data_IF_118398868403
#
_entry.id   IF_118398868403
#
_cell.length_a   1.000
_cell.length_b   1.000
_cell.length_c   1.000
_cell.angle_alpha   90.00
_cell.angle_beta   90.00
_cell.angle_gamma   90.00
#
_symmetry.space_group_name_H-M   'P 1'
#
loop_
_entity.id
_entity.type
_entity.pdbx_description
1 polymer ?
#
# COMPACT_ATOMS: atom_id res chain seq x y z
N UNK A 1 -25.72 -15.29 -2.06
CA UNK A 1 -26.45 -14.01 -2.83
C UNK A 1 -25.90 -12.97 -1.60
N UNK A 2 -26.53 -12.94 -0.28
CA UNK A 2 -26.17 -12.13 0.89
C UNK A 2 -24.68 -11.76 1.13
N UNK A 3 -23.65 -12.71 1.28
CA UNK A 3 -22.56 -12.75 1.53
C UNK A 3 -21.86 -12.22 0.39
N UNK A 4 -22.04 -12.36 -0.93
CA UNK A 4 -21.52 -11.82 -1.61
C UNK A 4 -21.76 -10.53 -1.92
N UNK A 5 -22.79 -10.22 -1.98
CA UNK A 5 -23.52 -8.56 -1.89
C UNK A 5 -22.12 -7.43 -0.56
N UNK A 6 -22.40 -8.10 0.69
CA UNK A 6 -21.85 -7.64 1.26
C UNK A 6 -19.96 -7.70 1.28
N UNK A 7 -19.58 -8.63 0.70
CA UNK A 7 -18.11 -8.69 -0.30
C UNK A 7 -17.73 -7.54 -0.98
N UNK A 8 -19.03 -7.43 -2.05
CA UNK A 8 -18.49 -6.49 -2.94
C UNK A 8 -18.79 -5.40 -2.71
N UNK A 9 -19.88 -4.67 -1.57
CA UNK A 9 -19.91 -3.41 -1.09
C UNK A 9 -19.78 -2.95 0.18
N UNK A 10 -18.06 -3.57 0.60
CA UNK A 10 -17.63 -3.64 1.57
C UNK A 10 -16.86 -2.31 1.48
N UNK A 11 -16.42 -1.93 2.40
CA UNK A 11 -15.03 -0.26 2.71
C UNK A 11 -13.90 -1.12 2.20
N UNK A 12 -13.19 -1.24 1.02
CA UNK A 12 -11.88 -0.99 1.48
C UNK A 12 -11.05 -0.01 1.24
N UNK A 13 -10.63 -0.52 2.92
CA UNK A 13 -9.09 0.35 3.27
C UNK A 13 -7.41 0.06 3.03
N UNK A 14 -6.60 0.77 2.03
CA UNK A 14 -5.40 0.19 2.13
C UNK A 14 -4.89 0.00 3.93
N UNK A 15 -4.41 -1.28 3.77
CA UNK A 15 -3.50 -1.40 5.20
C UNK A 15 -2.97 -0.44 5.82
N UNK A 16 -2.52 -0.13 6.60
CA UNK A 16 -1.59 0.92 7.47
C UNK A 16 -0.56 0.34 7.24
N UNK A 17 0.65 1.08 7.22
CA UNK A 17 2.37 0.56 7.09
C UNK A 17 3.00 0.16 8.43
N UNK A 18 2.88 -0.76 8.98
CA UNK A 18 3.77 -1.28 10.28
C UNK A 18 5.20 -1.48 10.29
N UNK A 19 5.79 -0.48 10.47
CA UNK A 19 7.35 -0.08 10.06
C UNK A 19 7.80 -0.37 12.14
N UNK A 20 8.08 -1.10 12.49
CA UNK A 20 9.04 -1.65 13.89
C UNK A 20 9.90 -0.13 14.09
N UNK A 21 9.79 1.00 13.76
CA UNK A 21 10.50 1.93 14.06
C UNK A 21 9.60 3.34 14.53
N UNK A 22 8.30 2.95 14.10
CA UNK A 22 6.79 3.96 14.51
C UNK A 22 5.91 3.35 15.04
N UNK A 23 5.54 2.70 15.65
CA UNK A 23 4.91 2.03 16.25
C UNK A 23 3.34 2.89 15.77
N UNK A 24 2.34 2.09 15.12
CA UNK A 24 1.27 2.43 15.33
C UNK A 24 0.93 3.90 14.25
N UNK A 25 1.88 3.95 13.28
CA UNK A 25 2.12 5.13 12.37
C UNK A 25 0.28 4.87 11.42
N UNK A 26 -0.25 5.56 11.79
CA UNK A 26 -1.28 5.78 10.16
C UNK A 26 -0.90 6.52 8.76
N UNK A 27 -0.18 6.52 8.90
CA UNK A 27 0.80 7.36 8.00
C UNK A 27 0.57 6.38 6.66
N UNK A 28 1.03 7.09 4.96
CA UNK A 28 1.13 6.92 3.91
C UNK A 28 2.22 6.10 4.02
N UNK A 29 2.76 5.46 2.65
CA UNK A 29 4.51 4.99 2.82
C UNK A 29 4.84 6.48 2.18
N UNK A 30 4.05 7.32 1.21
CA UNK A 30 3.82 8.54 0.70
C UNK A 30 4.94 9.67 1.66
N UNK A 31 4.10 9.75 2.42
CA UNK A 31 4.74 10.34 4.05
C UNK A 31 5.61 10.09 5.13
N UNK A 32 5.77 8.57 5.13
CA UNK A 32 6.92 7.93 5.73
C UNK A 32 7.95 8.30 5.00
N UNK A 33 7.82 8.32 3.64
CA UNK A 33 9.30 8.02 3.23
C UNK A 33 9.32 9.61 2.59
N UNK A 34 8.73 10.64 2.30
CA UNK A 34 9.33 12.16 2.52
C UNK A 34 10.02 12.46 3.41
N UNK A 35 9.10 12.27 4.63
CA UNK A 35 10.08 12.38 6.27
C UNK A 35 11.28 11.68 6.08
N UNK A 36 11.75 10.92 5.52
CA UNK A 36 13.37 9.90 5.61
C UNK A 36 14.01 10.87 4.43
N UNK A 37 13.35 11.24 3.62
CA UNK A 37 14.39 11.41 2.77
C UNK A 37 14.44 13.65 2.88
N UNK A 38 13.11 14.10 3.79
CA UNK A 38 13.99 15.18 4.43
C UNK A 38 15.14 15.34 5.54
N UNK A 39 14.87 14.22 6.11
CA UNK A 39 15.61 14.06 7.48
C UNK A 39 17.65 13.40 6.63
N UNK A 40 17.22 12.62 5.73
CA UNK A 40 18.48 12.44 4.99
C UNK A 40 19.01 13.64 4.30
N UNK A 41 18.17 14.42 3.63
CA UNK A 41 18.62 15.79 3.08
C UNK A 41 19.79 16.64 3.97
N UNK A 42 18.90 16.98 5.43
CA UNK A 42 19.51 17.37 6.38
C UNK A 42 21.35 16.55 6.63
N UNK A 43 20.97 15.39 6.97
CA UNK A 43 22.43 14.55 6.87
C UNK A 43 23.28 14.78 5.80
N UNK A 44 22.69 14.91 4.53
CA UNK A 44 23.75 15.10 3.65
C UNK A 44 24.34 16.58 3.80
N UNK A 45 23.65 17.60 3.90
CA UNK A 45 23.70 18.74 4.13
C UNK A 45 24.93 19.23 5.18
N UNK A 46 25.21 18.21 5.99
CA UNK A 46 26.11 17.66 6.91
C UNK A 46 27.60 17.84 6.72
N UNK A 47 27.78 17.37 5.46
CA UNK A 47 28.90 17.53 4.40
C UNK A 47 29.00 18.05 3.19
N UNK A 48 28.08 18.77 3.57
CA UNK A 48 28.09 19.74 1.69
C UNK A 48 29.58 20.43 1.75
N UNK A 49 29.77 20.81 0.58
CA UNK A 49 30.82 21.48 -0.09
C UNK A 49 30.63 22.77 0.35
N UNK A 50 32.07 23.43 0.56
CA UNK A 50 32.81 25.10 1.14
C UNK A 50 31.37 25.90 0.21
N UNK A 51 31.70 25.80 -1.14
CA UNK A 51 30.73 26.25 -1.95
C UNK A 51 29.34 26.42 -1.96
N UNK A 52 29.05 25.71 -1.26
CA UNK A 52 27.42 25.16 -0.92
C UNK A 52 27.36 26.15 0.39
N UNK A 53 27.82 25.62 1.05
CA UNK A 53 28.42 26.84 2.55
C UNK A 53 27.98 27.80 2.48
N UNK A 54 28.49 28.48 1.54
CA UNK A 54 28.85 29.71 1.27
C UNK A 54 27.09 30.49 0.77
N UNK A 55 26.89 29.92 -0.16
CA UNK A 55 25.74 30.06 -0.54
C UNK A 55 24.23 29.86 0.91
N UNK A 56 24.07 29.18 1.81
CA UNK A 56 23.11 28.87 2.53
C UNK A 56 23.75 29.58 4.02
N UNK A 57 25.20 30.29 3.72
CA UNK A 57 25.13 30.88 5.39
C UNK A 57 25.55 33.23 4.13
N UNK A 58 26.10 33.13 3.33
CA UNK A 58 26.20 34.44 3.15
C UNK A 58 24.79 35.04 2.28
N UNK A 59 23.66 35.35 3.20
CA UNK A 59 22.52 35.98 2.92
C UNK A 59 22.27 37.30 2.19
N UNK A 60 23.67 37.94 2.48
CA UNK A 60 23.80 39.11 1.89
C UNK A 60 24.15 39.60 0.49
N UNK A 61 25.19 38.27 0.35
CA UNK A 61 25.56 37.82 -1.44
C UNK A 61 24.57 37.26 -1.98
N UNK A 62 23.91 36.33 -1.28
CA UNK A 62 23.04 35.68 -2.05
C UNK A 62 21.60 35.40 -1.66
N UNK A 63 21.02 36.67 -1.54
CA UNK A 63 19.86 37.05 -1.20
C UNK A 63 18.95 36.46 -1.45
N UNK A 64 18.88 36.22 -3.17
CA UNK A 64 17.92 35.35 -3.73
C UNK A 64 18.22 34.31 -4.88
N UNK A 65 17.43 33.46 -5.54
CA UNK A 65 18.08 31.85 -6.52
C UNK A 65 18.88 33.41 -7.88
N UNK A 66 18.08 34.49 -8.14
CA UNK A 66 18.83 35.16 -8.95
C UNK A 66 20.27 35.34 -8.85
N UNK A 67 20.57 35.97 -7.58
CA UNK A 67 21.82 36.00 -7.44
C UNK A 67 22.92 34.63 -7.34
N UNK A 68 22.56 33.54 -6.97
CA UNK A 68 22.80 32.34 -6.99
C UNK A 68 23.37 31.93 -8.23
N UNK A 69 22.37 31.98 -9.56
CA UNK A 69 22.31 31.55 -10.67
C UNK A 69 23.20 32.06 -11.19
N UNK A 70 23.68 33.59 -11.13
CA UNK A 70 24.80 34.64 -11.87
C UNK A 70 25.71 33.89 -11.28
N UNK A 71 26.09 33.39 -10.06
CA UNK A 71 27.32 33.36 -9.98
C UNK A 71 27.98 31.87 -10.47
N UNK A 72 28.57 32.06 -11.87
CA UNK A 72 28.72 30.74 -12.49
C UNK A 72 29.68 29.57 -11.72
N UNK A 73 30.49 29.85 -10.91
CA UNK A 73 31.31 29.02 -10.01
C UNK A 73 30.12 28.02 -8.81
N UNK A 74 28.97 28.39 -8.74
CA UNK A 74 28.35 27.91 -7.84
C UNK A 74 26.57 27.15 -8.53
N UNK A 75 25.72 28.25 -9.69
CA UNK A 75 24.89 27.68 -9.85
C UNK A 75 24.58 26.26 -10.36
N UNK A 76 25.92 25.72 -10.67
CA UNK A 76 25.49 23.85 -10.97
C UNK A 76 25.39 22.97 -9.73
N UNK A 77 25.50 23.91 -8.31
CA UNK A 77 25.46 22.88 -7.46
C UNK A 77 23.85 23.45 -6.86
N UNK A 78 22.99 24.09 -7.19
CA UNK A 78 21.74 23.92 -6.98
C UNK A 78 20.77 24.22 -8.12
N UNK A 79 19.59 23.08 -8.17
CA UNK A 79 18.74 22.86 -8.88
C UNK A 79 17.33 23.68 -8.51
N UNK A 80 17.24 25.63 -7.74
CA UNK A 80 16.33 25.68 -6.87
C UNK A 80 15.23 26.08 -7.94
N UNK A 81 13.93 26.02 -7.78
CA UNK A 81 12.74 26.18 -8.66
C UNK A 81 12.25 27.48 -8.12
N UNK A 82 12.63 28.21 -7.42
CA UNK A 82 12.02 29.80 -6.67
C UNK A 82 13.13 29.86 -5.34
N UNK A 83 12.75 31.34 -4.89
CA UNK A 83 13.62 31.88 -3.97
C UNK A 83 13.12 31.22 -2.53
N UNK A 84 11.82 30.46 -2.38
CA UNK A 84 11.69 29.85 -1.31
C UNK A 84 11.95 28.24 -0.97
N UNK A 85 12.16 27.64 -2.28
CA UNK A 85 13.08 26.60 -2.24
C UNK A 85 14.39 26.65 -1.55
N UNK A 86 15.27 27.97 -1.70
CA UNK A 86 16.13 28.34 -1.06
C UNK A 86 16.14 29.03 0.19
N UNK A 87 15.05 29.78 0.94
CA UNK A 87 15.16 29.53 2.15
C UNK A 87 14.43 28.24 3.05
N UNK A 88 13.90 27.32 2.25
CA UNK A 88 13.58 26.28 2.84
C UNK A 88 15.60 25.53 2.85
N UNK A 89 15.62 25.43 2.32
CA UNK A 89 17.23 24.93 2.12
C UNK A 89 18.07 25.53 3.03
N UNK A 90 18.30 27.19 3.31
CA UNK A 90 18.83 27.99 4.45
C UNK A 90 18.43 27.57 6.18
N UNK A 91 17.14 27.40 5.78
CA UNK A 91 16.51 26.41 7.33
C UNK A 91 16.81 25.41 7.30
N UNK A 92 16.42 24.91 6.79
CA UNK A 92 17.01 23.02 6.85
C UNK A 92 18.88 23.00 7.20
N UNK A 93 19.65 24.00 6.47
CA UNK A 93 20.53 24.15 6.82
C UNK A 93 21.17 24.68 8.45
N UNK A 94 20.63 25.52 8.89
CA UNK A 94 20.26 26.45 10.39
C UNK A 94 19.89 25.12 11.31
N UNK A 95 18.95 24.15 11.14
CA UNK A 95 18.77 23.42 12.00
C UNK A 95 20.12 22.11 12.15
N UNK A 96 20.62 21.59 10.77
CA UNK A 96 21.94 21.18 11.08
C UNK A 96 22.95 21.70 11.66
N UNK A 97 23.20 23.19 11.70
CA UNK A 97 24.42 23.88 12.36
C UNK A 97 23.87 23.95 13.95
N UNK A 98 22.71 23.84 13.94
CA UNK A 98 21.93 23.86 15.69
C UNK A 98 21.76 25.57 16.17
N UNK A 99 22.03 26.82 15.01
CA UNK A 99 21.65 27.74 15.00
C UNK A 99 20.60 28.73 15.97
N UNK A 100 20.91 29.83 16.03
CA UNK A 100 19.97 30.66 17.48
C UNK A 100 18.53 30.60 16.19
N UNK A 101 17.65 30.54 16.72
CA UNK A 101 16.24 30.16 16.34
C UNK A 101 16.23 28.99 15.33
N UNK A 102 16.98 27.86 15.64
CA UNK A 102 16.45 26.87 14.64
C UNK A 102 16.16 25.74 15.53
N UNK A 103 15.45 24.42 15.13
CA UNK A 103 15.16 23.23 15.96
C UNK A 103 16.45 22.76 16.04
N UNK A 104 17.07 22.60 17.26
CA UNK A 104 18.33 21.57 17.72
C UNK A 104 18.11 20.14 18.17
N UNK A 105 17.14 19.81 18.12
CA UNK A 105 17.44 17.99 18.04
C UNK A 105 17.99 17.01 17.46
N UNK A 106 18.31 17.84 15.96
CA UNK A 106 19.13 17.48 15.05
C UNK A 106 20.87 17.31 14.86
N UNK A 107 20.53 18.95 15.41
CA UNK A 107 22.21 19.06 15.93
C UNK A 107 22.82 18.69 17.04
N UNK A 108 21.52 18.37 18.21
CA UNK A 108 22.25 17.74 19.47
C UNK A 108 22.44 16.43 19.04
N UNK A 109 21.61 15.59 17.91
CA UNK A 109 21.68 13.94 17.85
C UNK A 109 22.81 13.84 17.12
N UNK A 110 23.11 14.54 16.00
CA UNK A 110 24.61 13.93 15.31
C UNK A 110 25.94 14.74 15.05
N UNK A 111 26.14 15.57 15.90
CA UNK A 111 26.93 16.57 17.09
C UNK A 111 27.09 17.81 16.08
N UNK A 112 28.15 18.27 16.91
CA UNK A 112 28.45 20.19 16.14
C UNK A 112 29.16 19.66 14.64
N UNK A 113 28.76 21.12 14.00
CA UNK A 113 29.19 20.84 12.37
C UNK A 113 30.31 20.50 12.19
N UNK A 114 30.32 19.61 11.70
CA UNK A 114 32.25 18.76 10.61
C UNK A 114 33.14 19.30 10.22
N UNK A 115 34.30 19.35 10.62
CA UNK A 115 35.60 20.55 9.82
C UNK A 115 35.49 19.69 8.29
N UNK A 116 36.34 20.72 7.43
CA UNK A 116 36.11 20.30 5.79
C UNK A 116 36.85 18.91 5.48
N UNK A 117 37.70 18.73 6.37
CA UNK A 117 38.31 17.44 5.92
C UNK A 117 37.21 16.06 6.37
N UNK A 118 36.93 16.16 7.54
CA UNK A 118 35.99 15.33 7.63
C UNK A 118 34.63 15.12 6.74
N UNK A 119 34.31 16.31 6.81
CA UNK A 119 33.15 16.37 5.20
C UNK A 119 33.44 15.86 3.71
N UNK A 120 34.65 16.27 3.79
CA UNK A 120 35.57 15.55 2.51
C UNK A 120 35.56 14.14 2.43
N UNK A 121 36.08 13.58 3.59
CA UNK A 121 36.20 11.89 3.67
C UNK A 121 34.66 11.88 3.87
N UNK A 122 34.15 11.87 4.12
CA UNK A 122 32.37 11.45 4.25
C UNK A 122 31.28 11.61 2.84
N UNK A 123 31.87 12.17 2.21
CA UNK A 123 31.08 13.16 0.90
C UNK A 123 30.52 12.31 0.07
N UNK A 124 31.35 11.31 -0.63
CA UNK A 124 31.24 9.94 -1.47
C UNK A 124 30.54 8.83 -0.81
N UNK A 125 30.75 8.72 0.40
CA UNK A 125 30.35 7.53 1.05
C UNK A 125 28.46 8.17 1.02
N UNK A 126 27.99 9.58 1.88
CA UNK A 126 26.71 10.09 1.95
C UNK A 126 25.98 10.23 0.65
N UNK A 127 26.91 10.93 -0.35
CA UNK A 127 26.42 11.15 -1.49
C UNK A 127 25.96 9.54 -2.27
N UNK A 128 26.41 8.56 -1.97
CA UNK A 128 25.95 7.70 -2.62
C UNK A 128 24.82 7.12 -1.90
N UNK A 129 24.80 7.17 -0.39
CA UNK A 129 23.40 6.70 0.52
C UNK A 129 22.43 7.35 0.25
N UNK A 130 22.59 8.78 -0.23
CA UNK A 130 21.32 9.83 -0.67
C UNK A 130 20.66 9.01 -1.40
N UNK A 131 21.60 9.23 -2.59
CA UNK A 131 20.87 8.74 -4.15
C UNK A 131 20.81 7.25 -3.97
N UNK A 132 21.18 6.36 -3.42
CA UNK A 132 20.22 5.21 -2.89
C UNK A 132 19.19 5.10 -2.11
N UNK A 133 19.10 5.91 -1.33
CA UNK A 133 17.90 6.37 -0.90
C UNK A 133 16.41 6.86 -1.53
N UNK A 134 16.52 8.11 -2.21
CA UNK A 134 16.15 8.72 -2.91
C UNK A 134 15.73 7.78 -4.15
N UNK A 135 16.64 6.81 -4.85
CA UNK A 135 16.17 6.02 -6.04
C UNK A 135 14.85 4.77 -4.86
N UNK A 136 15.56 4.26 -3.82
CA UNK A 136 14.71 3.19 -2.97
C UNK A 136 13.13 4.45 -2.27
N UNK A 137 13.26 5.33 -1.88
CA UNK A 137 12.02 6.38 -1.75
C UNK A 137 11.07 6.33 -3.05
N UNK A 138 11.69 6.95 -3.99
CA UNK A 138 11.02 6.99 -5.59
C UNK A 138 10.25 5.37 -5.95
N UNK A 139 10.81 4.36 -5.95
CA UNK A 139 10.27 3.22 -5.93
C UNK A 139 9.01 2.60 -4.60
N UNK A 140 8.98 3.26 -3.25
CA UNK A 140 8.31 3.01 -2.55
C UNK A 140 7.13 4.22 -3.34
N UNK A 141 7.14 5.71 -3.45
CA UNK A 141 6.51 6.37 -4.04
C UNK A 141 5.16 5.32 -5.24
N UNK A 142 6.08 4.92 -6.60
CA UNK A 142 5.55 4.19 -7.61
C UNK A 142 4.47 2.90 -6.88
N UNK A 143 5.32 2.04 -6.13
CA UNK A 143 4.56 0.76 -5.33
C UNK A 143 2.92 1.43 -4.59
N UNK A 144 3.11 2.40 -4.22
CA UNK A 144 2.35 2.93 -3.09
C UNK A 144 0.94 3.13 -4.67
N UNK A 145 1.38 4.05 -5.44
CA UNK A 145 0.42 4.40 -6.31
C UNK A 145 0.30 3.13 -7.25
N UNK A 146 0.66 1.95 -7.43
CA UNK A 146 0.05 1.19 -8.34
C UNK A 146 -0.41 0.01 -7.41
N UNK A 147 -0.36 0.18 -5.80
CA UNK A 147 -1.17 -0.79 -5.11
C UNK A 147 -2.40 0.22 -4.83
N UNK A 148 -2.79 1.41 -4.88
CA UNK A 148 -4.00 2.45 -4.64
C UNK A 148 -4.49 1.79 -6.01
N UNK A 149 -4.42 2.24 -7.44
CA UNK A 149 -4.91 1.76 -8.86
C UNK A 149 -5.09 0.33 -8.71
N UNK A 150 -4.39 -0.90 -8.24
CA UNK A 150 -4.64 -1.79 -8.32
C UNK A 150 -5.79 -2.25 -7.20
N UNK A 151 -6.29 -1.44 -6.24
CA UNK A 151 -7.52 -1.86 -4.91
C UNK A 151 -8.56 -1.15 -5.88
N UNK A 152 -8.30 0.06 -6.95
CA UNK A 152 -9.17 0.97 -7.49
C UNK A 152 -9.99 -0.20 -8.53
N UNK A 153 -9.16 -0.72 -9.45
CA UNK A 153 -9.11 -1.62 -10.78
C UNK A 153 -9.89 -2.94 -10.43
N UNK A 154 -9.60 -3.26 -9.18
CA UNK A 154 -10.35 -4.34 -7.82
C UNK A 154 -12.39 -3.94 -7.35
N UNK A 155 -12.52 -2.35 -6.95
CA UNK A 155 -13.65 -2.11 -6.54
C UNK A 155 -14.13 -1.55 -7.62
N UNK A 156 -14.10 -1.46 -9.02
CA UNK A 156 -14.87 -1.60 -10.42
C UNK A 156 -15.03 -2.71 -10.96
N UNK A 157 -14.06 -3.85 -10.82
CA UNK A 157 -14.64 -5.47 -10.58
C UNK A 157 -15.40 -5.69 -9.70
N UNK A 158 -15.60 -5.70 -9.01
CA UNK A 158 -16.50 -5.28 -7.48
C UNK A 158 -17.63 -4.87 -7.89
N UNK A 159 -18.00 -3.37 -8.44
CA UNK A 159 -18.65 -2.88 -8.94
C UNK A 159 -19.91 -3.64 -10.14
N UNK A 160 -19.19 -3.51 -11.01
CA UNK A 160 -19.17 -4.62 -12.16
C UNK A 160 -20.28 -5.69 -12.04
N UNK A 161 -19.45 -6.90 -11.02
CA UNK A 161 -20.09 -8.11 -10.68
C UNK A 161 -21.43 -7.55 -10.12
N UNK A 162 -21.80 -6.88 -9.42
CA UNK A 162 -23.09 -6.03 -8.49
C UNK A 162 -23.54 -5.59 -9.30
N UNK A 163 -23.65 -4.78 -10.18
CA UNK A 163 -24.36 -3.94 -10.78
C UNK A 163 -23.90 -3.75 -12.37
N UNK A 164 -23.41 -4.73 -13.28
CA UNK A 164 -22.98 -5.05 -14.63
C UNK A 164 -22.45 -4.25 -14.86
N UNK A 165 -22.05 -4.33 -16.53
CA UNK A 165 -21.62 -3.75 -16.62
C UNK A 165 -21.60 -2.17 -17.00
N UNK A 166 -23.12 -1.64 -16.69
CA UNK A 166 -23.55 -0.19 -16.80
C UNK A 166 -22.91 0.74 -15.19
N UNK A 167 -22.52 -0.15 -14.79
CA UNK A 167 -21.24 0.62 -13.68
C UNK A 167 -20.65 1.30 -14.14
N UNK A 168 -20.56 2.64 -14.06
CA UNK A 168 -19.69 3.76 -14.43
C UNK A 168 -18.35 3.70 -13.89
N UNK A 169 -18.20 3.88 -12.48
CA UNK A 169 -17.01 4.48 -11.62
C UNK A 169 -16.08 3.53 -12.54
N UNK A 170 -15.18 4.21 -13.19
CA UNK A 170 -13.69 3.95 -13.25
C UNK A 170 -12.34 3.88 -11.83
N UNK A 171 -11.38 3.51 -12.01
CA UNK A 171 -10.76 3.12 -11.35
C UNK A 171 -10.29 4.49 -10.33
N UNK A 172 -10.27 5.83 -11.30
CA UNK A 172 -9.88 7.09 -11.19
C UNK A 172 -10.68 7.70 -9.73
N UNK A 173 -11.90 7.57 -10.27
CA UNK A 173 -12.97 7.86 -9.36
C UNK A 173 -13.05 6.77 -8.07
N UNK A 174 -12.18 5.87 -7.90
CA UNK A 174 -12.15 4.88 -6.71
C UNK A 174 -10.96 4.47 -6.27
N UNK A 175 -9.57 5.33 -6.75
CA UNK A 175 -8.23 5.58 -6.30
C UNK A 175 -7.90 6.29 -4.95
N UNK A 176 -9.16 6.91 -4.16
CA UNK A 176 -9.26 7.64 -2.87
C UNK A 176 -10.00 7.36 -2.41
N UNK A 177 -11.06 6.45 -2.68
CA UNK A 177 -12.43 6.15 -2.25
C UNK A 177 -12.31 5.27 -1.46
N UNK A 178 -12.14 5.25 0.23
CA UNK A 178 -12.40 4.21 1.49
C UNK A 178 -13.39 3.98 1.96
N UNK A 179 -14.72 4.56 1.11
CA UNK A 179 -16.55 4.24 1.39
C UNK A 179 -16.53 3.06 0.90
N UNK A 180 -17.99 2.45 1.21
CA UNK A 180 -18.94 1.53 0.13
C UNK A 180 -18.34 1.73 -0.94
N UNK A 181 -19.03 1.01 -1.85
CA UNK A 181 -19.63 1.59 -3.54
C UNK A 181 -20.83 2.23 -3.58
N UNK A 182 -20.31 3.28 -4.27
CA UNK A 182 -21.87 3.94 -5.00
C UNK A 182 -22.82 2.62 -5.40
N UNK A 183 -23.99 3.15 -4.98
CA UNK A 183 -25.22 2.51 -5.51
C UNK A 183 -24.83 3.28 -8.04
N UNK A 184 -25.19 2.63 -8.28
CA UNK A 184 -25.36 2.86 -9.37
C UNK A 184 -27.01 3.93 -9.47
N UNK A 185 -27.00 4.90 -10.72
CA UNK A 185 -28.00 5.88 -10.76
C UNK A 185 -29.18 4.76 -11.32
N UNK A 186 -30.42 4.91 -10.70
CA UNK A 186 -31.36 4.24 -11.10
C UNK A 186 -31.43 3.68 -12.83
N UNK A 187 -31.64 4.92 -13.26
CA UNK A 187 -31.04 4.24 -14.71
C UNK A 187 -29.98 3.70 -15.37
N UNK A 188 -29.42 3.30 -14.78
CA UNK A 188 -27.80 2.40 -14.74
C UNK A 188 -28.34 0.82 -14.28
N UNK A 189 -29.14 0.79 -13.48
CA UNK A 189 -29.58 -0.33 -12.28
C UNK A 189 -29.53 -1.44 -13.30
N UNK A 190 -29.35 -2.86 -13.63
CA UNK A 190 -29.04 -3.51 -14.56
C UNK A 190 -30.37 -4.49 -14.31
N UNK A 191 -31.53 -3.52 -15.24
CA UNK A 191 -32.79 -4.36 -15.25
C UNK A 191 -33.37 -3.68 -16.91
N UNK A 192 -34.17 -4.51 -17.91
CA UNK A 192 -34.41 -3.74 -18.81
C UNK A 192 -35.90 -2.80 -18.61
N UNK A 193 -35.54 -1.64 -19.21
CA UNK A 193 -36.30 -0.71 -19.42
C UNK A 193 -37.55 -1.01 -19.10
N UNK A 194 -38.38 -1.99 -19.80
CA UNK A 194 -39.93 -2.07 -19.92
C UNK A 194 -40.01 -3.77 -19.86
N UNK A 195 -39.35 -4.43 -19.17
CA UNK A 195 -39.69 -5.77 -18.96
C UNK A 195 -40.41 -6.43 -17.56
N UNK A 196 -41.05 -7.47 -17.77
CA UNK A 196 -41.68 -7.92 -16.43
C UNK A 196 -40.27 -8.92 -15.80
N UNK A 197 -40.77 -9.42 -14.53
CA UNK A 197 -39.49 -10.04 -13.61
C UNK A 197 -39.62 -11.82 -14.76
N UNK A 198 -40.14 -12.08 -15.24
CA UNK A 198 -40.24 -13.53 -16.17
C UNK A 198 -38.75 -13.13 -17.30
N UNK A 199 -39.27 -12.14 -18.13
CA UNK A 199 -38.73 -11.57 -19.19
C UNK A 199 -36.83 -11.04 -19.17
N UNK A 200 -36.60 -10.40 -17.68
CA UNK A 200 -35.54 -9.90 -17.12
C UNK A 200 -34.91 -11.29 -16.80
N UNK A 201 -35.60 -12.55 -15.93
CA UNK A 201 -35.39 -13.52 -15.48
C UNK A 201 -34.94 -14.50 -16.25
N UNK A 202 -35.71 -14.64 -17.71
CA UNK A 202 -35.28 -15.37 -18.76
C UNK A 202 -33.78 -16.09 -18.99
N UNK A 203 -33.84 -16.72 -19.67
CA UNK A 203 -31.99 -17.30 -20.03
C UNK A 203 -31.73 -15.94 -21.53
N UNK A 204 -30.78 -15.33 -20.73
CA UNK A 204 -30.17 -14.89 -22.21
C UNK A 204 -29.82 -14.80 -23.05
N UNK A 205 -30.51 -13.85 -24.21
CA UNK A 205 -30.12 -14.40 -25.63
C UNK A 205 -28.81 -13.38 -26.01
N UNK A 206 -27.54 -14.18 -26.64
CA UNK A 206 -26.69 -12.95 -26.78
C UNK A 206 -25.97 -12.57 -25.58
N UNK A 207 -25.53 -11.66 -26.04
CA UNK A 207 -24.80 -11.12 -24.84
C UNK A 207 -25.80 -9.48 -24.27
N UNK A 208 -26.85 -9.78 -23.99
CA UNK A 208 -27.84 -8.97 -23.34
C UNK A 208 -27.62 -8.66 -22.20
N UNK A 209 -26.89 -7.71 -21.81
CA UNK A 209 -26.28 -7.12 -20.47
C UNK A 209 -27.55 -7.00 -19.17
N UNK A 210 -28.84 -6.90 -19.86
CA UNK A 210 -30.42 -6.78 -18.78
C UNK A 210 -30.57 -7.79 -17.75
N UNK A 211 -30.16 -9.10 -18.40
CA UNK A 211 -30.90 -10.09 -18.50
C UNK A 211 -30.09 -10.42 -17.12
N UNK A 212 -30.69 -11.83 -16.30
CA UNK A 212 -30.03 -12.65 -15.46
C UNK A 212 -28.93 -12.86 -16.03
N UNK A 213 -27.69 -13.27 -15.08
CA UNK A 213 -26.34 -13.89 -14.66
C UNK A 213 -25.35 -12.77 -15.41
N UNK A 214 -26.04 -11.33 -15.58
CA UNK A 214 -25.08 -10.28 -15.86
C UNK A 214 -24.56 -9.95 -14.92
N UNK A 215 -25.48 -9.57 -13.76
CA UNK A 215 -25.07 -8.72 -12.44
C UNK A 215 -25.95 -9.59 -11.41
N UNK A 216 -24.92 -9.66 -10.32
CA UNK A 216 -25.69 -10.15 -9.19
C UNK A 216 -26.86 -9.20 -8.72
N UNK A 217 -27.09 -7.97 -8.67
CA UNK A 217 -28.45 -7.45 -8.12
C UNK A 217 -29.84 -8.18 -9.27
N UNK A 218 -29.51 -8.04 -10.23
CA UNK A 218 -30.58 -8.95 -11.11
C UNK A 218 -30.83 -10.32 -11.07
N UNK A 219 -30.25 -11.27 -10.51
CA UNK A 219 -30.12 -12.34 -10.03
C UNK A 219 -30.49 -12.44 -8.65
N UNK A 220 -30.15 -11.53 -7.44
CA UNK A 220 -30.46 -11.30 -6.53
C UNK A 220 -32.27 -10.81 -6.67
N UNK A 221 -33.16 -10.00 -7.35
CA UNK A 221 -34.65 -9.66 -7.70
C UNK A 221 -34.93 -11.05 -8.10
N UNK A 222 -33.93 -11.86 -8.92
CA UNK A 222 -35.09 -12.70 -9.80
C UNK A 222 -35.14 -14.37 -9.05
N UNK A 223 -34.55 -14.21 -7.91
CA UNK A 223 -34.42 -15.41 -7.19
C UNK A 223 -35.42 -15.07 -5.91
N UNK A 224 -35.64 -14.04 -5.49
CA UNK A 224 -36.30 -13.31 -4.48
C UNK A 224 -37.60 -12.51 -4.70
N UNK A 225 -37.71 -12.56 -5.91
CA UNK A 225 -39.36 -11.52 -6.62
C UNK A 225 -40.03 -12.31 -7.10
N UNK A 226 -41.59 -12.93 -6.62
CA UNK A 226 -41.97 -13.50 -7.77
C UNK A 226 -42.58 -12.26 -9.15
N UNK A 227 -43.04 -13.29 -9.99
CA UNK A 227 -43.40 -12.90 -11.23
C UNK A 227 -45.32 -12.63 -10.69
N UNK A 228 -45.36 -11.67 -9.76
CA UNK A 228 -47.11 -11.65 -8.89
C UNK A 228 -47.45 -10.25 -8.09
N UNK A 229 -48.22 -9.80 -8.21
CA UNK A 229 -48.57 -9.18 -7.24
C UNK A 229 -48.28 -8.99 -5.90
N UNK A 230 -48.06 -10.06 -5.38
CA UNK A 230 -47.96 -9.95 -3.74
C UNK A 230 -47.34 -11.69 -3.63
N UNK A 231 -46.80 -11.20 -2.05
CA UNK A 231 -45.77 -13.05 -1.93
C UNK A 231 -44.42 -12.88 -2.16
N UNK A 232 -43.40 -11.95 -1.84
CA UNK A 232 -41.82 -11.96 -2.13
C UNK A 232 -41.45 -12.29 -0.81
N UNK A 233 -41.56 -12.78 -0.44
CA UNK A 233 -40.53 -13.21 0.64
C UNK A 233 -39.88 -14.59 0.44
N UNK A 234 -39.68 -15.28 -0.99
CA UNK A 234 -39.29 -16.36 -1.02
C UNK A 234 -38.04 -16.07 -0.44
N UNK A 235 -37.33 -14.99 -0.35
CA UNK A 235 -35.61 -15.13 0.39
C UNK A 235 -35.77 -14.88 2.26
N UNK A 236 -36.54 -13.96 2.70
CA UNK A 236 -36.81 -13.45 3.81
C UNK A 236 -38.34 -12.90 4.13
N UNK A 237 -38.71 -12.54 5.33
CA UNK A 237 -40.17 -12.28 5.04
C UNK A 237 -40.06 -10.96 5.49
N UNK A 238 -40.81 -10.56 5.02
CA UNK A 238 -41.47 -8.96 4.74
C UNK A 238 -40.40 -7.56 3.99
N UNK A 239 -39.96 -8.83 2.71
CA UNK A 239 -39.78 -7.81 1.62
C UNK A 239 -41.25 -7.28 1.14
N UNK A 240 -41.31 -5.91 1.18
CA UNK A 240 -42.37 -5.49 0.43
C UNK A 240 -41.59 -3.68 -0.56
N UNK A 241 -41.11 -4.39 -2.09
CA UNK A 241 -41.71 -2.93 -3.32
C UNK A 241 -42.39 -2.06 -3.25
N UNK A 242 -42.36 -1.08 -2.90
CA UNK A 242 -43.50 0.05 -3.75
C UNK A 242 -44.22 -0.36 -4.62
N UNK A 243 -43.66 -0.87 -6.03
CA UNK A 243 -44.23 -1.65 -6.77
C UNK A 243 -44.61 -3.28 -6.77
N UNK A 244 -45.36 -3.25 -6.38
CA UNK A 244 -45.46 -5.12 -6.05
C UNK A 244 -45.70 -5.92 -7.26
N UNK A 245 -46.43 -5.15 -8.04
CA UNK A 245 -46.62 -6.27 -9.33
C UNK A 245 -45.45 -6.41 -10.52
N UNK A 246 -44.78 -7.53 -10.16
CA UNK A 246 -43.44 -7.55 -11.19
C UNK A 246 -43.73 -8.57 -11.88
N UNK A 247 -45.46 -8.88 -12.09
CA UNK A 247 -45.95 -9.73 -13.53
C UNK A 247 -46.11 -8.16 -14.74
N UNK A 248 -46.05 -6.97 -14.27
CA UNK A 248 -46.41 -6.38 -15.20
C UNK A 248 -44.91 -5.91 -15.55
N UNK A 249 -44.94 -4.95 -16.43
CA UNK A 249 -43.28 -4.36 -16.78
C UNK A 249 -42.71 -3.05 -16.07
N UNK A 250 -41.74 -3.39 -15.43
CA UNK A 250 -41.09 -2.58 -14.41
C UNK A 250 -39.42 -1.93 -14.81
N UNK A 251 -39.77 -0.66 -14.37
CA UNK A 251 -38.59 0.15 -14.34
C UNK A 251 -37.13 -0.42 -14.02
N UNK A 252 -35.76 -0.25 -14.90
CA UNK A 252 -34.76 -0.27 -13.50
C UNK A 252 -34.85 0.73 -12.21
N UNK A 253 -35.67 1.66 -11.17
CA UNK A 253 -35.90 2.15 -10.53
C UNK A 253 -36.96 1.65 -10.05
N UNK A 254 -37.85 0.48 -9.89
CA UNK A 254 -38.66 -0.52 -9.29
C UNK A 254 -37.86 -1.61 -9.28
N UNK A 255 -36.83 -1.86 -10.05
CA UNK A 255 -36.18 -3.21 -9.71
C UNK A 255 -34.98 -3.28 -8.85
N UNK A 256 -34.44 -1.79 -8.57
CA UNK A 256 -33.15 -1.15 -7.85
C UNK A 256 -34.08 -0.81 -6.28
N UNK A 257 -34.88 -0.61 -6.37
CA UNK A 257 -35.44 -0.12 -5.34
C UNK A 257 -35.78 -1.81 -4.51
N UNK A 258 -36.26 -2.86 -5.10
CA UNK A 258 -36.53 -4.53 -4.59
C UNK A 258 -35.23 -4.71 -4.38
N UNK A 259 -34.37 -4.51 -4.90
CA UNK A 259 -33.38 -4.88 -4.38
C UNK A 259 -32.52 -4.44 -3.26
N UNK A 260 -32.97 -3.06 -3.07
CA UNK A 260 -32.36 -2.84 -1.48
C UNK A 260 -33.27 -2.77 -0.69
N UNK A 261 -34.46 -3.16 -1.03
CA UNK A 261 -35.56 -4.24 0.01
C UNK A 261 -35.11 -5.48 0.57
N UNK A 262 -34.11 -6.40 -0.53
CA UNK A 262 -33.92 -7.44 -0.18
C UNK A 262 -32.36 -7.43 0.38
N UNK A 263 -31.42 -6.49 -0.07
CA UNK A 263 -30.17 -6.47 0.58
C UNK A 263 -30.48 -5.58 2.15
N UNK A 264 -31.03 -5.50 2.45
CA UNK A 264 -31.41 -4.80 3.98
C UNK A 264 -31.91 -5.72 4.24
N UNK A 265 -32.36 -7.20 4.07
CA UNK A 265 -32.48 -8.46 5.14
C UNK A 265 -31.21 -9.08 5.21
N UNK A 266 -30.24 -8.30 4.79
CA UNK A 266 -29.16 -9.38 4.59
C UNK A 266 -28.14 -8.84 6.45
N UNK A 267 -27.87 -9.21 7.20
CA UNK A 267 -27.34 -9.19 8.67
C UNK A 267 -26.36 -8.02 8.45
N UNK A 268 -25.59 -6.72 9.33
CA UNK A 268 -24.67 -6.55 8.90
C UNK A 268 -23.29 -7.75 9.08
N UNK A 269 -22.18 -7.08 8.36
CA UNK A 269 -21.00 -7.89 9.02
C UNK A 269 -19.89 -6.74 9.62
N UNK A 270 -19.43 -7.74 10.11
CA UNK A 270 -18.94 -6.54 11.24
C UNK A 270 -17.08 -6.72 11.51
N UNK A 271 -16.84 -7.12 10.18
CA UNK A 271 -14.79 -7.14 10.52
C UNK A 271 -14.52 -6.59 9.63
N UNK A 272 -13.02 -5.69 9.70
CA UNK A 272 -12.21 -5.51 9.25
C UNK A 272 -11.36 -6.33 8.17
N UNK A 273 -10.82 -6.55 7.45
CA UNK A 273 -10.79 -7.72 6.35
C UNK A 273 -9.55 -7.44 5.30
N UNK A 274 -8.61 -7.87 5.69
CA UNK A 274 -7.66 -7.99 4.82
C UNK A 274 -7.59 -7.76 2.99
N UNK A 275 -6.35 -7.25 2.65
CA UNK A 275 -6.84 -7.65 1.26
C UNK A 275 -7.32 -9.30 0.53
N UNK A 276 -6.33 -10.29 1.26
CA UNK A 276 -6.17 -11.63 0.96
C UNK A 276 -7.24 -12.01 1.13
N UNK A 277 -7.93 -11.57 2.42
CA UNK A 277 -9.04 -11.79 3.31
C UNK A 277 -10.44 -11.61 2.29
N UNK A 278 -10.28 -10.54 1.17
CA UNK A 278 -11.22 -10.51 0.98
C UNK A 278 -11.71 -11.27 -0.39
N UNK A 279 -10.14 -11.47 -1.16
CA UNK A 279 -10.15 -12.33 -2.19
C UNK A 279 -9.99 -13.97 -1.85
N UNK A 280 -10.42 -13.93 -0.80
CA UNK A 280 -10.37 -15.16 -0.42
C UNK A 280 -11.65 -15.45 0.02
N UNK A 281 -12.34 -14.86 0.62
CA UNK A 281 -13.57 -14.60 0.69
C UNK A 281 -14.53 -14.82 -0.28
N UNK A 282 -14.53 -13.70 -1.66
CA UNK A 282 -15.02 -13.73 -2.28
C UNK A 282 -15.14 -14.96 -3.26
N UNK A 283 -13.63 -15.60 -3.52
CA UNK A 283 -13.68 -17.15 -4.32
C UNK A 283 -14.35 -18.14 -3.65
N UNK A 284 -14.69 -17.97 -2.44
CA UNK A 284 -15.40 -19.15 -1.51
C UNK A 284 -16.49 -19.25 -1.41
N UNK A 285 -17.40 -17.66 -1.88
CA UNK A 285 -18.39 -17.58 -2.04
C UNK A 285 -19.21 -17.78 -3.19
N UNK A 286 -18.16 -17.59 -4.30
CA UNK A 286 -18.25 -18.11 -6.08
C UNK A 286 -18.46 -19.62 -5.84
N UNK A 287 -17.84 -20.55 -5.02
CA UNK A 287 -17.64 -21.75 -4.94
C UNK A 287 -19.02 -22.46 -4.56
N UNK A 288 -19.64 -21.51 -3.02
CA UNK A 288 -21.03 -21.49 -2.55
C UNK A 288 -22.10 -21.39 -2.96
N UNK A 289 -21.68 -20.66 -4.19
CA UNK A 289 -22.97 -20.85 -5.65
C UNK A 289 -22.94 -21.81 -6.09
N UNK A 290 -21.94 -21.98 -7.05
CA UNK A 290 -21.57 -23.53 -7.72
C UNK A 290 -22.38 -24.49 -6.87
N UNK A 291 -22.05 -24.85 -5.45
CA UNK A 291 -22.67 -26.16 -4.50
C UNK A 291 -23.67 -26.03 -4.51
N UNK A 292 -24.34 -24.98 -4.93
CA UNK A 292 -26.20 -24.91 -4.54
C UNK A 292 -26.64 -24.81 -5.38
N UNK A 293 -26.32 -24.92 -7.17
CA UNK A 293 -27.24 -25.51 -7.96
C UNK A 293 -27.08 -26.88 -8.16
N UNK A 294 -28.67 -27.15 -8.55
CA UNK A 294 -29.36 -28.32 -8.32
C UNK A 294 -29.91 -28.30 -6.56
N UNK A 295 -29.71 -27.75 -5.63
CA UNK A 295 -30.07 -28.24 -4.70
C UNK A 295 -31.74 -27.72 -4.02
N UNK A 296 -32.37 -26.55 -5.14
CA UNK A 296 -33.78 -26.07 -5.02
C UNK A 296 -34.49 -26.39 -6.05
N UNK A 297 -33.93 -27.74 -6.45
CA UNK A 297 -34.91 -28.73 -7.50
C UNK A 297 -36.24 -28.81 -7.31
N UNK A 298 -37.40 -28.64 -7.26
CA UNK A 298 -38.81 -29.59 -6.75
C UNK A 298 -39.45 -30.14 -7.97
N UNK A 299 -38.97 -31.78 -7.88
CA UNK A 299 -39.50 -32.57 -9.25
C UNK A 299 -41.49 -32.12 -9.21
N UNK A 300 -41.71 -31.99 -10.36
CA UNK A 300 -43.27 -31.10 -10.45
C UNK A 300 -44.17 -33.22 -11.18
N UNK A 301 -44.80 -33.45 -11.17
CA UNK A 301 -45.53 -34.97 -11.15
C UNK A 301 -44.75 -35.63 -12.41
N UNK A 302 -44.88 -34.86 -13.71
CA UNK A 302 -44.52 -35.45 -14.67
C UNK A 302 -43.10 -34.95 -15.27
N UNK A 303 -41.64 -35.81 -14.39
CA UNK A 303 -40.55 -35.11 -14.66
C UNK A 303 -39.81 -35.83 -15.32
N UNK A 304 -40.60 -36.67 -16.48
CA UNK A 304 -39.54 -37.88 -17.03
C UNK A 304 -39.08 -36.74 -18.35
N UNK A 305 -37.71 -37.13 -18.84
CA UNK A 305 -36.96 -36.73 -20.27
C UNK A 305 -37.04 -35.54 -20.85
N UNK A 306 -37.45 -34.44 -20.49
CA UNK A 306 -37.64 -32.54 -20.95
C UNK A 306 -37.05 -32.04 -20.76
N UNK A 307 -36.70 -30.51 -21.37
CA UNK A 307 -36.01 -29.91 -21.66
C UNK A 307 -35.68 -29.03 -19.99
N UNK A 308 -36.25 -29.82 -18.85
CA UNK A 308 -35.91 -29.15 -17.45
C UNK A 308 -35.62 -29.79 -16.52
N UNK A 309 -35.58 -31.39 -16.98
CA UNK A 309 -35.14 -32.75 -16.38
C UNK A 309 -34.48 -32.75 -15.44
N UNK A 310 -33.90 -33.88 -14.76
CA UNK A 310 -32.79 -33.63 -13.18
C UNK A 310 -31.51 -33.72 -14.37
N UNK A 311 -31.55 -34.05 -15.52
CA UNK A 311 -30.43 -33.94 -16.06
C UNK A 311 -29.59 -32.48 -16.14
N UNK A 312 -30.75 -31.45 -16.24
CA UNK A 312 -30.04 -29.92 -16.44
C UNK A 312 -30.18 -28.92 -15.32
N UNK A 313 -30.77 -30.25 -13.90
CA UNK A 313 -30.93 -29.07 -12.53
C UNK A 313 -29.50 -28.14 -11.89
N UNK A 314 -28.58 -29.07 -12.52
CA UNK A 314 -27.24 -28.55 -12.34
C UNK A 314 -27.08 -26.78 -12.55
N UNK A 315 -27.83 -26.24 -14.41
CA UNK A 315 -27.96 -25.27 -14.58
C UNK A 315 -28.75 -24.42 -13.89
N UNK A 316 -29.65 -24.50 -12.85
CA UNK A 316 -30.22 -23.54 -12.25
C UNK A 316 -29.83 -23.12 -11.02
N UNK A 317 -30.13 -22.01 -10.34
CA UNK A 317 -29.96 -21.37 -9.07
C UNK A 317 -31.43 -20.59 -8.67
N UNK A 318 -31.87 -21.01 -7.28
CA UNK A 318 -33.35 -20.67 -6.86
C UNK A 318 -33.81 -21.92 -6.88
N UNK A 319 -34.90 -21.46 -6.79
CA UNK A 319 -36.59 -22.42 -6.80
C UNK A 319 -36.89 -23.21 -7.86
N UNK A 320 -37.10 -23.73 -8.30
CA UNK A 320 -37.42 -24.90 -9.68
C UNK A 320 -38.03 -25.51 -9.40
N UNK A 321 -39.37 -25.53 -10.06
CA UNK A 321 -39.91 -27.07 -10.38
C UNK A 321 -39.43 -27.62 -11.58
N UNK A 322 -39.03 -29.12 -11.83
CA UNK A 322 -38.58 -29.82 -12.46
C UNK A 322 -39.68 -30.10 -13.63
N UNK A 323 -39.45 -30.34 -14.66
CA UNK A 323 -40.34 -31.21 -15.37
C UNK A 323 -40.42 -31.34 -16.99
N UNK A 324 -40.98 -31.67 -17.91
CA UNK A 324 -41.38 -32.05 -19.14
C UNK A 324 -41.36 -30.46 -19.90
N UNK A 325 -41.56 -29.26 -19.20
CA UNK A 325 -42.11 -28.38 -19.77
C UNK A 325 -40.49 -27.37 -19.83
N UNK A 326 -40.53 -26.22 -20.86
CA UNK A 326 -38.85 -25.21 -21.03
C UNK A 326 -39.56 -24.53 -19.65
N UNK A 327 -38.13 -23.99 -19.69
CA UNK A 327 -38.07 -22.81 -18.09
C UNK A 327 -39.01 -21.44 -18.43
N UNK A 328 -39.66 -21.43 -17.92
CA UNK A 328 -40.61 -20.59 -18.20
C UNK A 328 -40.61 -19.54 -17.35
N UNK A 329 -39.31 -19.57 -15.72
CA UNK A 329 -39.33 -18.83 -14.93
C UNK A 329 -40.96 -17.89 -14.48
N UNK A 330 -41.62 -18.66 -14.82
CA UNK A 330 -42.77 -17.69 -13.90
C UNK A 330 -43.11 -18.59 -12.62
N UNK A 331 -43.34 -17.73 -11.95
CA UNK A 331 -43.56 -17.66 -10.03
C UNK A 331 -45.08 -17.38 -10.12
N UNK A 332 -46.02 -17.81 -11.05
CA UNK A 332 -48.36 -17.38 -10.68
C UNK A 332 -48.12 -17.80 -9.14
N UNK A 333 -49.01 -16.91 -8.76
CA UNK A 333 -49.90 -17.26 -7.29
C UNK A 333 -49.24 -17.64 -6.08
N UNK A 334 -49.88 -18.18 -5.10
CA UNK A 334 -49.16 -19.05 -3.85
C UNK A 334 -48.56 -19.76 -3.91
N UNK A 335 -48.22 -20.72 -5.19
CA UNK A 335 -47.45 -22.03 -5.64
C UNK A 335 -46.27 -22.09 -6.01
N UNK A 336 -45.02 -21.41 -5.90
CA UNK A 336 -44.17 -21.28 -6.68
C UNK A 336 -43.41 -22.37 -7.40
N UNK A 337 -44.14 -23.77 -6.79
CA UNK A 337 -43.73 -24.90 -7.87
C UNK A 337 -44.26 -26.10 -7.72
N UNK A 338 -45.89 -25.71 -8.17
CA UNK A 338 -46.75 -26.92 -8.95
C UNK A 338 -46.74 -27.19 -10.23
N UNK A 339 -45.77 -25.69 -10.87
CA UNK A 339 -45.91 -26.17 -12.58
C UNK A 339 -44.99 -26.56 -13.15
N UNK A 340 -44.12 -27.68 -13.68
CA UNK A 340 -42.98 -27.89 -14.62
C UNK A 340 -42.49 -26.57 -15.24
N UNK A 341 -41.40 -26.07 -14.59
CA UNK A 341 -40.90 -25.11 -15.15
C UNK A 341 -41.08 -23.68 -15.28
N UNK A 342 -42.05 -23.72 -14.02
CA UNK A 342 -42.36 -22.50 -12.89
C UNK A 342 -41.04 -22.35 -11.97
N UNK A 343 -40.74 -21.54 -11.38
CA UNK A 343 -39.70 -21.04 -10.51
C UNK A 343 -39.04 -19.56 -10.07
N UNK A 344 -38.62 -19.20 -8.97
CA UNK A 344 -37.81 -17.75 -8.51
C UNK A 344 -36.37 -18.68 -8.82
N UNK A 345 -36.30 -18.98 -9.98
CA UNK A 345 -34.40 -19.32 -10.41
C UNK A 345 -34.31 -18.42 -11.63
N UNK A 346 -32.98 -18.97 -11.78
CA UNK A 346 -31.97 -18.37 -13.13
C UNK A 346 -31.31 -19.42 -13.50
N UNK A 347 -31.56 -19.56 -15.06
CA UNK A 347 -30.73 -20.82 -15.80
C UNK A 347 -29.83 -20.07 -16.41
N UNK A 348 -28.32 -20.89 -16.17
CA UNK A 348 -27.18 -20.46 -16.72
C UNK A 348 -26.95 -21.54 -17.54
N UNK A 349 -27.39 -22.16 -18.02
CA UNK A 349 -27.27 -23.02 -19.18
C UNK A 349 -26.65 -22.51 -20.38
N UNK A 350 -26.66 -21.19 -20.44
CA UNK A 350 -25.92 -20.62 -21.76
C UNK A 350 -24.37 -20.28 -21.34
N UNK A 351 -24.16 -19.78 -19.99
CA UNK A 351 -22.97 -19.51 -19.68
C UNK A 351 -22.30 -20.53 -18.81
N UNK A 352 -22.65 -21.95 -18.82
CA UNK A 352 -22.26 -22.91 -17.94
C UNK A 352 -21.23 -23.65 -19.57
N UNK A 353 -21.59 -23.55 -20.44
CA UNK A 353 -21.02 -23.81 -21.86
C UNK A 353 -19.61 -23.26 -21.25
N UNK A 354 -18.65 -24.47 -22.14
CA UNK A 354 -17.02 -24.00 -22.30
C UNK A 354 -16.59 -22.74 -22.42
N UNK A 355 -15.89 -21.83 -21.72
CA UNK A 355 -15.64 -20.80 -22.55
C UNK A 355 -16.12 -19.38 -21.79
N UNK A 356 -17.32 -19.24 -21.79
CA UNK A 356 -18.42 -18.53 -21.56
C UNK A 356 -18.00 -17.78 -19.61
N UNK A 357 -18.65 -18.80 -19.14
CA UNK A 357 -18.61 -18.06 -17.53
C UNK A 357 -19.71 -17.34 -17.41
N UNK A 358 -20.12 -16.92 -15.93
CA UNK A 358 -21.60 -16.15 -15.64
C UNK A 358 -20.66 -14.53 -15.14
N UNK A 359 -21.21 -13.56 -16.14
CA UNK A 359 -20.36 -12.69 -16.21
C UNK A 359 -20.13 -11.81 -14.97
N UNK A 360 -20.95 -11.85 -14.00
CA UNK A 360 -21.05 -11.62 -12.67
C UNK A 360 -19.62 -11.95 -11.89
N UNK A 361 -19.62 -13.57 -12.16
CA UNK A 361 -18.72 -14.33 -11.37
C UNK A 361 -17.57 -14.09 -11.86
N UNK A 362 -16.90 -13.57 -13.54
CA UNK A 362 -15.77 -13.52 -13.85
C UNK A 362 -15.54 -12.21 -12.96
N UNK A 363 -16.23 -11.05 -13.10
CA UNK A 363 -15.87 -10.07 -12.39
C UNK A 363 -15.66 -10.08 -10.84
N UNK A 364 -15.86 -10.98 -10.60
CA UNK A 364 -15.49 -11.55 -8.84
C UNK A 364 -14.13 -12.31 -9.16
N UNK A 365 -13.82 -12.87 -9.88
CA UNK A 365 -12.82 -13.63 -10.22
C UNK A 365 -11.69 -12.57 -10.30
N UNK A 366 -11.76 -11.71 -11.47
CA UNK A 366 -10.71 -10.27 -11.88
C UNK A 366 -10.61 -9.67 -10.54
N UNK A 367 -12.02 -9.16 -9.82
CA UNK A 367 -11.45 -8.50 -8.07
C UNK A 367 -10.65 -9.26 -7.64
N UNK A 368 -10.91 -10.27 -6.94
CA UNK A 368 -10.06 -11.34 -6.15
C UNK A 368 -8.46 -11.32 -7.25
N UNK A 369 -8.38 -11.36 -8.13
CA UNK A 369 -7.04 -11.60 -8.71
C UNK A 369 -6.01 -10.31 -8.49
N UNK A 370 -6.72 -9.13 -8.45
CA UNK A 370 -6.20 -7.30 -8.84
C UNK A 370 -5.96 -7.40 -6.80
N UNK A 371 -7.08 -7.65 -6.26
CA UNK A 371 -6.92 -8.12 -4.92
C UNK A 371 -5.57 -8.80 -4.12
N UNK A 372 -5.48 -9.81 -4.47
CA UNK A 372 -4.04 -10.78 -4.51
C UNK A 372 -2.84 -10.12 -4.98
N UNK A 373 -2.84 -9.24 -6.64
CA UNK A 373 -1.88 -8.05 -6.74
C UNK A 373 -2.13 -7.62 -5.51
N UNK A 374 -2.73 -6.56 -5.41
CA UNK A 374 -2.44 -5.67 -4.42
C UNK A 374 -1.77 -6.41 -2.42
N UNK A 375 -1.89 -7.10 -1.93
CA UNK A 375 -1.37 -7.79 -1.57
C UNK A 375 0.63 -8.09 -1.55
N UNK A 376 0.45 -8.46 -2.94
CA UNK A 376 2.15 -8.66 -3.30
C UNK A 376 2.47 -7.05 -3.30
N UNK A 377 1.90 -6.04 -4.26
CA UNK A 377 2.73 -5.03 -4.31
C UNK A 377 2.57 -4.24 -2.40
N UNK A 378 2.18 -4.55 -1.96
CA UNK A 378 1.58 -4.27 -0.43
C UNK A 378 3.03 -4.79 0.22
N UNK A 379 3.52 -5.94 0.02
CA UNK A 379 4.70 -6.68 0.85
C UNK A 379 5.98 -6.22 0.21
N UNK A 380 6.03 -6.22 -1.07
CA UNK A 380 7.22 -5.43 -1.70
C UNK A 380 7.50 -3.91 -1.01
N UNK A 381 6.23 -2.89 -1.06
CA UNK A 381 6.38 -1.86 -0.39
C UNK A 381 6.61 -2.22 1.13
N UNK A 382 6.56 -2.57 1.73
CA UNK A 382 6.96 -2.71 3.33
C UNK A 382 8.31 -3.21 3.06
N UNK A 383 9.30 -3.79 2.00
CA UNK A 383 10.33 -4.22 1.97
C UNK A 383 10.91 -3.14 1.82
N UNK A 384 10.85 -2.54 0.76
CA UNK A 384 11.78 -1.33 0.32
C UNK A 384 11.80 -0.05 1.37
N UNK A 385 10.12 -0.26 1.95
CA UNK A 385 10.27 0.89 2.89
C UNK A 385 11.40 0.66 4.27
N UNK A 386 11.49 -0.50 4.65
CA UNK A 386 12.17 -0.85 5.63
C UNK A 386 13.70 -1.02 5.22
N UNK A 387 14.05 -1.05 3.61
CA UNK A 387 15.24 -0.56 3.23
C UNK A 387 15.75 0.53 3.16
N UNK A 388 14.68 1.43 2.61
CA UNK A 388 14.53 3.03 2.85
C UNK A 388 14.98 3.67 4.86
N UNK A 389 14.42 3.09 5.45
CA UNK A 389 14.82 3.33 6.96
C UNK A 389 16.30 2.57 7.28
N UNK A 390 16.69 1.54 7.00
CA UNK A 390 18.03 0.89 6.86
C UNK A 390 19.00 1.78 6.63
N UNK A 391 18.62 2.55 4.62
CA UNK A 391 19.79 3.46 4.37
C UNK A 391 19.91 4.72 5.41
N UNK A 392 18.81 5.54 5.69
CA UNK A 392 18.67 6.73 6.67
C UNK A 392 19.34 5.99 7.99
N UNK A 393 18.94 4.96 8.96
CA UNK A 393 20.08 4.79 9.41
C UNK A 393 21.31 4.94 9.07
N UNK A 394 21.83 3.91 8.17
CA UNK A 394 23.13 4.20 7.64
C UNK A 394 23.98 5.70 7.59
N UNK A 395 22.89 6.24 6.58
CA UNK A 395 23.48 8.22 6.87
C UNK A 395 23.71 8.39 8.33
N UNK A 396 22.99 8.27 8.79
CA UNK A 396 23.03 8.98 10.23
C UNK A 396 23.96 8.44 11.33
N UNK A 397 24.74 6.79 10.99
CA UNK A 397 25.64 6.77 11.78
C UNK A 397 26.91 7.22 11.39
N UNK A 398 27.28 6.94 9.79
CA UNK A 398 28.26 8.12 9.38
C UNK A 398 29.06 9.08 9.86
N UNK A 399 28.34 10.61 10.49
CA UNK A 399 29.03 11.61 11.06
C UNK A 399 29.67 11.18 12.43
N UNK A 400 28.50 10.33 13.05
CA UNK A 400 29.14 9.73 14.53
C UNK A 400 30.46 9.04 14.28
N UNK A 401 30.48 7.42 13.03
CA UNK A 401 31.77 7.28 13.62
C UNK A 401 33.21 7.61 12.87
N UNK A 402 32.72 8.97 11.90
CA UNK A 402 33.90 9.56 11.40
C UNK A 402 34.45 10.23 12.91
N UNK A 403 33.53 10.88 13.65
CA UNK A 403 34.16 11.93 14.68
C UNK A 403 34.30 11.49 15.63
N UNK A 404 34.07 10.03 15.72
CA UNK A 404 35.07 8.84 16.38
C UNK A 404 36.60 8.19 16.80
N UNK A 405 36.81 8.32 14.94
CA UNK A 405 38.02 7.98 14.17
C UNK A 405 38.89 9.33 14.13
N UNK A 406 38.25 10.49 14.13
CA UNK A 406 39.43 11.74 13.95
C UNK A 406 40.10 11.75 15.58
N UNK A 407 41.25 11.69 15.49
CA UNK A 407 41.60 11.97 16.49
C UNK A 407 41.54 13.68 17.38
N UNK A 408 41.17 13.79 18.37
CA UNK A 408 41.09 15.00 19.11
C UNK A 408 42.11 16.19 18.64
N UNK A 409 41.52 17.38 17.97
CA UNK A 409 42.66 18.20 17.62
C UNK A 409 42.48 19.06 18.93
N UNK A 410 43.29 18.60 20.12
CA UNK A 410 43.94 19.24 20.83
C UNK A 410 44.66 20.05 20.73
N UNK A 411 44.73 21.38 21.07
CA UNK A 411 46.30 22.41 20.43
C UNK A 411 47.13 21.81 20.19
N UNK A 412 47.95 22.35 19.68
CA UNK A 412 49.02 21.63 18.82
C UNK A 412 49.59 21.67 19.70
N UNK A 413 50.63 20.61 20.43
CA UNK A 413 51.72 21.23 21.40
C UNK A 413 52.60 22.01 20.30
N UNK A 414 53.22 23.45 20.53
CA UNK A 414 54.36 24.32 19.90
C UNK A 414 54.90 23.04 19.62
N UNK A 415 54.86 23.44 18.08
CA UNK A 415 56.37 22.68 17.41
C UNK A 415 57.75 22.44 18.37
N UNK A 416 57.74 20.65 18.75
CA UNK A 416 58.86 20.27 19.15
C UNK A 416 58.94 19.61 18.13
N UNK A 417 59.86 20.30 17.09
CA UNK A 417 61.00 19.13 16.16
C UNK A 417 60.94 17.66 16.84
N UNK A 418 60.50 17.06 16.72
CA UNK A 418 60.78 15.54 16.75
C UNK A 418 61.96 15.65 15.59
N UNK A 419 62.97 15.47 16.13
CA UNK A 419 64.25 15.06 16.04
C UNK A 419 64.20 13.58 15.94
N UNK A 420 64.67 12.85 15.73
CA UNK A 420 64.85 11.54 15.38
C UNK A 420 66.04 11.50 16.06
N UNK A 421 65.86 10.88 17.37
CA UNK A 421 67.00 10.84 18.33
C UNK A 421 68.34 10.25 18.04
N UNK A 422 69.92 10.71 17.15
CA UNK A 422 70.40 9.88 16.48
C UNK A 422 70.86 8.99 17.53
N UNK A 423 71.59 7.95 16.68
CA UNK A 423 71.93 6.68 17.21
C UNK A 423 72.88 7.11 18.69
N UNK A 424 73.67 8.22 18.48
CA UNK A 424 74.04 8.75 19.88
C UNK A 424 73.38 9.22 20.93
N UNK A 425 72.11 9.57 20.68
CA UNK A 425 71.50 10.00 22.27
C UNK A 425 70.86 8.53 22.67
N UNK A 426 70.84 7.55 21.84
CA UNK A 426 70.35 6.76 22.84
C UNK A 426 71.10 5.66 23.99
N UNK A 427 72.46 6.52 23.61
CA UNK A 427 73.50 5.32 24.28
C UNK A 427 74.43 6.40 25.29
N UNK A 428 73.27 7.09 26.11
CA UNK A 428 73.92 8.01 26.90
C UNK A 428 74.31 6.98 28.29
N UNK A 429 74.03 5.92 28.73
CA UNK A 429 74.79 5.33 29.83
C UNK A 429 75.63 3.73 29.32
N UNK A 430 76.96 4.15 29.28
CA UNK A 430 77.72 3.38 29.06
C UNK A 430 77.83 1.85 30.19
N UNK A 431 77.20 0.71 29.97
CA UNK A 431 77.61 -0.34 30.70
C UNK A 431 78.44 -0.63 31.73
N UNK A 432 79.32 0.07 31.15
CA UNK A 432 81.05 -0.55 32.53
C UNK A 432 81.86 0.60 32.63
N UNK A 433 81.35 0.93 33.59
CA UNK A 433 82.58 2.27 34.34
C UNK A 433 82.98 1.05 36.05
N UNK A 434 84.08 0.77 36.58
CA UNK A 434 83.89 0.71 37.67
C UNK A 434 84.20 0.97 39.42
N UNK A 435 84.05 2.61 38.80
CA UNK A 435 83.49 3.48 39.65
C UNK A 435 82.71 4.60 39.80
N UNK A 436 82.43 5.09 41.09
CA UNK A 436 81.00 5.59 41.32
C UNK A 436 80.88 7.25 40.30
N UNK A 437 81.99 7.87 40.67
CA UNK A 437 82.75 8.73 39.99
C UNK A 437 81.94 9.33 38.52
N UNK A 438 82.38 8.27 37.82
CA UNK A 438 82.56 8.18 36.05
C UNK A 438 81.06 7.93 35.64
N UNK A 439 79.77 8.04 36.72
CA UNK A 439 78.32 7.57 36.37
C UNK A 439 77.54 8.76 36.12
N UNK A 440 77.04 9.09 35.05
CA UNK A 440 76.06 10.26 34.76
C UNK A 440 74.99 10.07 35.71
N UNK A 441 75.12 10.97 37.08
CA UNK A 441 74.33 11.40 37.97
C UNK A 441 72.61 11.55 36.87
N UNK A 442 73.19 12.55 36.25
CA UNK A 442 71.85 13.48 35.52
C UNK A 442 70.81 11.73 35.06
N UNK A 443 71.01 11.09 34.46
CA UNK A 443 70.88 10.27 33.62
C UNK A 443 70.69 8.53 33.91
N UNK A 444 71.89 8.69 34.74
CA UNK A 444 72.00 6.66 35.31
C UNK A 444 71.88 7.14 36.88
N UNK A 445 71.76 6.03 37.71
CA UNK A 445 71.84 5.47 38.78
C UNK A 445 72.58 4.33 39.12
N UNK A 446 73.91 4.96 39.96
CA UNK A 446 74.75 3.63 39.95
C UNK A 446 74.48 2.48 41.36
N UNK A 447 74.82 1.39 40.54
CA UNK A 447 74.64 0.28 41.54
C UNK A 447 75.91 -0.42 42.10
N UNK A 448 76.25 -0.10 43.64
CA UNK A 448 77.65 -0.31 43.98
C UNK A 448 77.79 -1.58 44.38
N UNK A 449 76.68 -2.85 44.23
CA UNK A 449 76.46 -3.86 44.34
C UNK A 449 77.14 -4.70 43.63
N UNK A 450 76.25 -4.27 42.06
CA UNK A 450 77.10 -4.72 40.44
C UNK A 450 77.91 -4.27 40.06
N UNK A 451 78.54 -3.09 40.40
CA UNK A 451 79.38 -2.08 40.00
C UNK A 451 79.16 -1.55 38.92
N UNK A 452 78.06 -1.18 38.55
CA UNK A 452 77.28 -0.77 37.24
C UNK A 452 76.27 0.21 37.07
N UNK A 453 76.35 1.09 35.80
CA UNK A 453 75.04 2.61 35.55
C UNK A 453 74.08 1.88 35.43
N UNK A 454 73.20 1.96 35.60
CA UNK A 454 71.27 1.97 35.25
C UNK A 454 70.84 2.80 34.68
N UNK A 455 70.10 3.19 33.71
CA UNK A 455 69.05 4.09 33.51
C UNK A 455 68.33 4.13 34.31
N UNK A 456 67.82 5.92 34.59
CA UNK A 456 66.70 5.95 35.81
C UNK A 456 65.19 5.94 34.84
N UNK A 457 64.29 5.83 35.38
CA UNK A 457 63.24 5.06 34.89
C UNK A 457 62.22 6.26 34.35
N UNK A 458 62.08 6.23 33.13
CA UNK A 458 61.13 7.74 33.21
C UNK A 458 62.01 8.65 32.42
N UNK A 459 62.97 9.14 32.30
CA UNK A 459 64.00 9.39 31.13
C UNK A 459 64.72 8.31 29.85
#
# INVERSE_FOLDING_TARGET
MCRLYKLLSIPITIPGLTISLRSDSTESANQITLGILDRAQKINMSVAKQLIVEVLTNTDKYKNKAAVDGDAAKKGYFNLKDDAELEKMRSAYKEVLGAQGAEKAFSKKYGRALEEKQRQLLRPAMSNLYQNLANTAALCQDLEAKLRQTIATARVHMGKALYGTKYAATPTDLLSSTGPLSNPTAANFPWPTSADRKTACAKPDGDDSTKAGNALATDVVCICIRNHSTGHDMCAAGISPAEANFAASRSPANAEEAFEKIVAKCKPGSEKITLLNIANKLTAAVQAVYARMDKNGITAAAANGGPNGAAKRFNFYGITALGGAAPGRVATGATTHATAGEGVCIDYSAYLKPTKGIPWINNIEAAAAELKKGKELFTELNRELAKAVAQERQMKTLPIVCTLLTPAVTTAPTETKYKKPTVEEQNKCKLKNTIAEECPSKHCNYDDTKKQCKAKPGT
#
